data_IF_614196857283
#
_entry.id   IF_614196857283
#
_cell.length_a   1.000
_cell.length_b   1.000
_cell.length_c   1.000
_cell.angle_alpha   90.00
_cell.angle_beta   90.00
_cell.angle_gamma   90.00
#
_symmetry.space_group_name_H-M   'P 1'
#
loop_
_entity.id
_entity.type
_entity.pdbx_description
1 polymer ?
#
# COMPACT_ATOMS: atom_id res chain seq x y z
N UNK A 1 -45.77 52.94 -19.35
CA UNK A 1 -44.48 52.70 -20.28
C UNK A 1 -43.89 51.80 -19.18
N UNK A 2 -44.06 50.10 -18.89
CA UNK A 2 -43.36 48.83 -19.10
C UNK A 2 -41.75 49.08 -18.66
N UNK A 3 -41.53 48.70 -17.30
CA UNK A 3 -40.73 47.13 -17.25
C UNK A 3 -39.00 47.70 -17.26
N UNK A 4 -38.58 46.95 -16.39
CA UNK A 4 -38.36 46.05 -15.64
C UNK A 4 -36.58 46.07 -14.52
N UNK A 5 -36.42 45.69 -13.53
CA UNK A 5 -36.12 44.21 -13.05
C UNK A 5 -34.40 43.77 -13.34
N UNK A 6 -33.87 43.87 -12.93
CA UNK A 6 -32.34 42.94 -13.51
C UNK A 6 -32.15 42.27 -12.60
N UNK A 7 -32.41 41.71 -11.66
CA UNK A 7 -31.56 40.64 -11.13
C UNK A 7 -30.31 40.11 -10.91
N UNK A 8 -29.39 39.99 -10.44
CA UNK A 8 -27.86 39.86 -10.60
C UNK A 8 -28.37 38.45 -10.19
N UNK A 9 -28.22 37.45 -11.20
CA UNK A 9 -28.64 36.13 -11.01
C UNK A 9 -26.99 35.41 -10.49
N UNK A 10 -26.69 35.25 -9.54
CA UNK A 10 -25.59 34.87 -8.80
C UNK A 10 -24.80 32.83 -9.29
N UNK A 11 -23.82 33.28 -10.53
CA UNK A 11 -23.85 31.85 -10.81
C UNK A 11 -22.65 30.80 -9.88
N UNK A 12 -23.23 30.13 -9.35
CA UNK A 12 -22.22 29.20 -8.65
C UNK A 12 -21.53 28.11 -9.23
N UNK A 13 -20.46 28.76 -9.76
CA UNK A 13 -19.73 27.12 -10.71
C UNK A 13 -19.60 26.25 -9.46
N UNK A 14 -20.07 25.48 -9.81
CA UNK A 14 -19.95 24.09 -8.66
C UNK A 14 -18.65 23.43 -10.08
N UNK A 15 -17.18 23.66 -9.58
CA UNK A 15 -16.45 22.65 -10.02
C UNK A 15 -16.32 21.72 -9.37
N UNK A 16 -17.07 20.47 -10.04
CA UNK A 16 -16.83 18.86 -9.85
C UNK A 16 -15.25 18.95 -10.54
N UNK A 17 -14.44 18.82 -9.34
CA UNK A 17 -13.10 18.35 -9.64
C UNK A 17 -13.23 16.48 -9.56
N UNK A 18 -13.16 15.72 -10.53
CA UNK A 18 -13.14 14.61 -10.79
C UNK A 18 -11.75 14.36 -10.42
N UNK A 19 -11.00 14.15 -9.24
CA UNK A 19 -9.81 13.61 -9.37
C UNK A 19 -9.76 11.70 -9.97
N UNK A 20 -9.58 11.87 -10.90
CA UNK A 20 -9.25 10.52 -11.60
C UNK A 20 -8.22 10.62 -10.75
N UNK A 21 -8.20 9.51 -9.74
CA UNK A 21 -7.12 8.56 -9.10
C UNK A 21 -6.58 8.10 -9.99
N UNK A 22 -5.94 7.89 -10.80
CA UNK A 22 -4.90 6.95 -11.58
C UNK A 22 -4.65 6.35 -10.40
N UNK A 23 -4.38 5.23 -10.60
CA UNK A 23 -3.57 3.73 -10.05
C UNK A 23 -2.22 4.15 -10.13
N UNK A 24 -1.66 4.45 -8.56
CA UNK A 24 -0.24 4.62 -8.55
C UNK A 24 0.54 2.84 -8.86
N UNK A 25 0.98 3.18 -10.08
CA UNK A 25 1.33 1.32 -9.87
C UNK A 25 3.30 1.88 -9.28
N UNK A 26 3.61 1.38 -8.01
CA UNK A 26 4.24 1.21 -7.72
C UNK A 26 5.09 -0.29 -8.28
N UNK A 27 6.06 -0.71 -9.24
CA UNK A 27 6.24 -2.02 -9.27
C UNK A 27 7.22 -2.33 -8.68
N UNK A 28 6.19 -4.11 -8.17
CA UNK A 28 7.77 -4.54 -7.70
C UNK A 28 8.32 -5.19 -8.26
N UNK A 29 8.08 -5.51 -9.38
CA UNK A 29 8.89 -6.33 -10.77
C UNK A 29 10.59 -6.77 -10.04
N UNK A 30 11.40 -6.09 -9.29
CA UNK A 30 12.41 -5.99 -8.69
C UNK A 30 12.39 -6.82 -7.45
N UNK A 31 13.51 -7.35 -6.95
CA UNK A 31 13.54 -8.02 -5.35
C UNK A 31 14.76 -6.85 -4.83
N UNK A 32 14.22 -6.21 -3.43
CA UNK A 32 15.24 -5.72 -2.70
C UNK A 32 15.90 -6.71 -2.78
N UNK A 33 17.71 -6.73 -2.26
CA UNK A 33 18.67 -7.82 -1.74
C UNK A 33 18.65 -7.34 -0.27
N UNK A 34 18.96 -8.10 0.70
CA UNK A 34 19.21 -7.11 2.15
C UNK A 34 20.92 -7.46 2.08
N UNK A 35 21.58 -7.04 2.82
CA UNK A 35 22.99 -7.40 2.91
C UNK A 35 23.47 -6.87 4.46
N UNK A 36 24.84 -7.75 4.89
CA UNK A 36 24.90 -6.80 6.09
C UNK A 36 25.20 -5.40 6.02
N UNK A 37 25.53 -5.02 4.78
CA UNK A 37 25.80 -3.66 4.68
C UNK A 37 24.36 -2.60 4.08
N UNK A 38 23.33 -3.58 4.33
CA UNK A 38 22.21 -3.15 3.63
C UNK A 38 20.28 -3.58 4.11
N UNK A 39 20.70 -3.26 5.66
CA UNK A 39 19.86 -4.74 6.47
C UNK A 39 18.94 -3.42 6.28
N UNK A 40 18.23 -2.72 5.81
CA UNK A 40 17.40 -1.70 6.16
C UNK A 40 16.57 -1.28 4.54
N UNK A 41 15.54 -1.84 4.66
CA UNK A 41 14.36 -1.10 3.38
C UNK A 41 13.20 -0.09 3.40
N UNK A 42 13.34 1.39 2.67
CA UNK A 42 12.51 1.86 3.12
C UNK A 42 11.80 2.55 1.79
N UNK A 43 10.82 2.56 1.57
CA UNK A 43 10.22 3.04 0.42
C UNK A 43 8.65 3.59 0.33
N UNK A 44 8.38 4.74 -0.65
CA UNK A 44 6.91 5.60 -0.62
C UNK A 44 6.70 5.75 -1.99
N UNK A 45 5.23 5.19 -1.89
CA UNK A 45 4.66 5.66 -3.68
C UNK A 45 3.66 6.29 -2.91
N UNK A 46 2.20 6.29 -3.90
CA UNK A 46 1.28 7.32 -3.76
C UNK A 46 0.62 6.87 -2.70
N UNK A 47 0.37 5.31 -2.56
CA UNK A 47 -0.97 4.86 -1.39
C UNK A 47 0.17 4.47 -0.39
N UNK A 48 1.21 4.55 -0.09
CA UNK A 48 1.84 4.36 1.34
C UNK A 48 3.11 4.61 1.18
N UNK A 49 3.77 4.34 2.82
CA UNK A 49 5.32 4.22 2.97
C UNK A 49 5.46 2.90 3.71
N UNK A 50 6.59 2.32 3.28
CA UNK A 50 6.73 0.92 3.55
C UNK A 50 8.15 0.63 4.20
N UNK A 51 8.19 -0.23 4.99
CA UNK A 51 9.71 -0.52 5.45
C UNK A 51 10.03 -1.54 5.61
N UNK A 52 10.85 -2.17 5.73
CA UNK A 52 11.70 -3.31 6.38
C UNK A 52 12.80 -3.82 6.52
N UNK A 53 13.41 -4.50 7.77
CA UNK A 53 14.30 -4.88 7.99
C UNK A 53 14.67 -6.15 8.62
N UNK A 54 16.30 -6.55 8.46
CA UNK A 54 16.69 -7.95 8.80
C UNK A 54 17.77 -7.24 10.00
N UNK A 55 18.24 -8.48 10.53
CA UNK A 55 19.29 -8.55 11.02
C UNK A 55 20.57 -9.54 10.71
N UNK A 56 21.80 -9.50 9.87
CA UNK A 56 21.85 -10.43 8.76
C UNK A 56 23.11 -11.09 9.34
N UNK A 57 23.49 -10.74 11.01
CA UNK A 57 24.58 -10.61 11.88
C UNK A 57 24.45 -12.15 11.99
N UNK A 58 23.36 -12.60 12.78
CA UNK A 58 23.56 -13.42 13.57
C UNK A 58 22.79 -15.36 13.54
N UNK A 59 22.40 -15.44 12.23
CA UNK A 59 21.68 -16.44 12.19
C UNK A 59 21.89 -16.83 10.38
N UNK A 60 21.68 -18.32 10.19
CA UNK A 60 20.86 -18.96 8.60
C UNK A 60 20.08 -18.69 8.49
N UNK A 61 18.95 -18.43 9.94
CA UNK A 61 17.76 -17.91 9.75
C UNK A 61 17.07 -16.63 10.29
N UNK A 62 16.85 -15.97 9.81
CA UNK A 62 16.49 -14.42 10.37
C UNK A 62 15.28 -14.20 10.57
N UNK A 63 14.46 -13.05 11.51
CA UNK A 63 13.03 -12.59 11.19
C UNK A 63 13.37 -11.38 9.96
N UNK A 64 12.31 -10.70 9.61
CA UNK A 64 11.77 -9.56 8.86
C UNK A 64 10.74 -9.13 9.44
N UNK A 65 11.24 -7.88 9.97
CA UNK A 65 9.83 -7.26 10.86
C UNK A 65 10.10 -5.96 9.88
N UNK A 66 8.79 -5.33 9.40
CA UNK A 66 7.70 -4.89 8.49
C UNK A 66 7.26 -3.98 8.82
N UNK A 67 6.84 -2.64 8.04
CA UNK A 67 5.56 -2.08 8.50
C UNK A 67 5.04 -1.54 6.93
N UNK A 68 3.80 -0.59 7.05
CA UNK A 68 3.25 -0.15 6.24
C UNK A 68 2.34 0.50 6.89
N UNK A 69 2.48 1.90 6.33
CA UNK A 69 1.96 3.13 6.53
C UNK A 69 1.08 3.99 5.58
N UNK A 70 -0.42 3.87 5.19
CA UNK A 70 -1.55 4.58 4.37
C UNK A 70 -0.90 5.98 3.59
N UNK A 71 -0.87 6.08 2.72
CA UNK A 71 -0.72 7.80 2.82
C UNK A 71 -1.54 8.51 2.87
N UNK A 72 -1.48 9.86 3.36
CA UNK A 72 -2.77 10.77 3.73
C UNK A 72 -3.51 10.86 2.57
N UNK A 73 -3.63 10.89 1.26
CA UNK A 73 -4.10 11.35 0.18
C UNK A 73 -5.07 9.79 -0.05
N UNK A 74 -4.71 8.57 0.66
CA UNK A 74 -5.61 7.70 0.37
C UNK A 74 -6.77 7.61 1.73
N UNK A 75 -5.87 7.86 2.75
CA UNK A 75 -6.75 7.99 4.24
C UNK A 75 -7.98 8.99 4.33
N UNK A 76 -7.24 10.17 3.37
CA UNK A 76 -8.39 11.26 3.06
C UNK A 76 -10.10 10.92 2.26
N UNK A 77 -9.51 9.97 1.36
CA UNK A 77 -10.71 9.10 0.89
C UNK A 77 -11.86 8.14 1.67
N UNK A 78 -10.91 7.37 2.68
CA UNK A 78 -11.92 6.51 3.44
C UNK A 78 -12.63 7.15 4.57
N UNK A 79 -13.97 6.35 4.60
CA UNK A 79 -15.23 6.34 5.05
C UNK A 79 -15.77 4.94 6.39
N UNK A 80 -14.71 4.54 6.48
CA UNK A 80 -14.76 3.33 7.71
C UNK A 80 -13.12 3.01 7.93
N UNK A 81 -13.41 2.29 8.79
CA UNK A 81 -11.85 1.54 9.20
C UNK A 81 -11.77 0.59 8.05
N UNK A 82 -10.41 -0.08 8.46
CA UNK A 82 -9.75 -0.73 7.44
C UNK A 82 -9.89 -2.49 7.84
N UNK A 83 -10.04 -3.40 7.31
CA UNK A 83 -9.76 -4.60 7.30
C UNK A 83 -8.19 -5.45 6.69
N UNK A 84 -7.25 -5.41 7.62
CA UNK A 84 -6.23 -5.85 6.89
C UNK A 84 -5.72 -7.26 6.56
N UNK A 85 -5.12 -7.45 5.83
CA UNK A 85 -4.27 -9.40 5.77
C UNK A 85 -2.93 -9.27 4.84
N UNK A 86 -1.88 -9.51 5.63
CA UNK A 86 -1.01 -10.50 5.07
C UNK A 86 -0.38 -11.41 4.76
N UNK A 87 -0.02 -12.17 4.43
CA UNK A 87 0.86 -13.13 4.12
C UNK A 87 1.73 -13.48 3.54
N UNK A 88 2.47 -14.51 2.80
CA UNK A 88 3.78 -14.51 2.52
C UNK A 88 4.10 -16.32 1.89
N UNK A 89 4.32 -15.68 0.50
CA UNK A 89 4.22 -16.99 -0.49
C UNK A 89 4.89 -18.47 -0.51
N UNK A 90 6.24 -17.92 0.26
CA UNK A 90 7.03 -19.04 0.49
C UNK A 90 6.88 -19.77 2.04
N UNK A 91 6.57 -18.94 2.80
CA UNK A 91 6.65 -19.27 4.59
C UNK A 91 5.33 -19.27 5.15
N UNK A 92 5.19 -20.03 5.97
CA UNK A 92 3.81 -20.14 7.06
C UNK A 92 3.58 -19.20 7.77
N UNK A 93 2.74 -17.79 7.08
CA UNK A 93 3.21 -16.44 7.74
C UNK A 93 1.53 -15.86 7.54
N UNK A 94 0.89 -15.04 7.93
CA UNK A 94 -0.11 -14.94 7.78
C UNK A 94 -0.42 -13.42 9.16
N UNK A 95 -0.66 -12.49 8.99
CA UNK A 95 -1.54 -11.70 9.81
C UNK A 95 -2.03 -10.92 9.21
N UNK A 96 -3.59 -10.15 10.59
CA UNK A 96 -5.14 -10.04 10.25
C UNK A 96 -5.51 -9.51 11.20
N UNK A 97 -5.83 -7.96 10.74
CA UNK A 97 -6.47 -6.82 11.88
C UNK A 97 -8.04 -6.23 11.04
N UNK A 98 -8.70 -7.06 11.56
CA UNK A 98 -9.82 -6.23 11.34
C UNK A 98 -10.06 -5.04 12.29
N UNK A 99 -11.26 -4.37 11.51
CA UNK A 99 -11.41 -3.09 11.85
C UNK A 99 -10.54 -2.21 12.66
N UNK A 100 -9.66 -1.43 11.96
CA UNK A 100 -8.54 -0.85 12.22
C UNK A 100 -8.25 0.42 11.22
N UNK A 101 -8.27 1.61 12.57
CA UNK A 101 -8.49 3.07 11.80
C UNK A 101 -7.29 3.12 10.28
N UNK A 102 -8.38 3.81 9.57
CA UNK A 102 -7.03 4.00 8.18
C UNK A 102 -5.70 4.85 8.56
N UNK A 103 -5.51 5.69 9.27
CA UNK A 103 -3.80 5.72 9.74
C UNK A 103 -3.22 5.18 10.42
N UNK A 104 -3.68 3.58 11.07
CA UNK A 104 -2.94 2.44 11.90
C UNK A 104 -2.36 2.60 10.94
N UNK A 105 -0.53 2.54 11.53
CA UNK A 105 0.82 2.06 11.31
C UNK A 105 0.80 0.41 11.57
N UNK A 106 0.38 -0.23 10.19
CA UNK A 106 0.38 -1.96 10.07
C UNK A 106 1.70 -2.23 10.20
N UNK A 107 2.17 -3.33 11.25
CA UNK A 107 3.53 -4.02 10.92
C UNK A 107 3.31 -5.38 11.82
N UNK A 108 4.27 -6.17 11.23
CA UNK A 108 4.71 -7.35 11.57
C UNK A 108 5.60 -8.03 11.42
N UNK A 109 6.48 -8.89 11.78
CA UNK A 109 7.76 -10.15 11.57
C UNK A 109 7.10 -11.56 11.17
N UNK A 110 8.10 -11.21 9.57
CA UNK A 110 7.81 -12.70 8.99
C UNK A 110 9.32 -13.79 9.36
N UNK A 111 8.85 -14.64 10.05
CA UNK A 111 9.88 -15.35 10.89
C UNK A 111 10.20 -16.26 9.71
N UNK A 112 11.51 -17.18 9.72
CA UNK A 112 12.02 -18.54 8.92
C UNK A 112 12.86 -17.99 7.43
N UNK A 113 13.29 -16.49 7.58
CA UNK A 113 14.20 -16.37 5.92
C UNK A 113 15.13 -16.76 6.24
N UNK A 114 15.82 -17.32 4.98
CA UNK A 114 17.12 -18.08 5.22
C UNK A 114 17.91 -16.96 5.09
N UNK A 115 19.19 -16.93 4.98
CA UNK A 115 20.38 -16.10 4.20
C UNK A 115 21.36 -16.72 3.68
N UNK A 116 20.25 -17.57 2.11
CA UNK A 116 20.64 -18.38 1.46
C UNK A 116 20.42 -17.93 -0.09
N UNK A 117 19.95 -16.52 -0.49
CA UNK A 117 19.58 -15.81 -1.61
C UNK A 117 18.28 -16.34 -2.24
N UNK A 118 17.58 -17.19 -1.33
CA UNK A 118 15.87 -17.13 -1.65
C UNK A 118 15.59 -16.03 -1.86
N UNK A 119 14.31 -16.09 -2.99
CA UNK A 119 13.05 -15.42 -3.34
C UNK A 119 12.19 -15.79 -2.29
N UNK A 120 11.86 -14.40 -1.44
CA UNK A 120 10.60 -14.17 -1.09
C UNK A 120 9.26 -13.00 -1.38
N UNK A 121 8.21 -13.14 -1.04
CA UNK A 121 6.99 -12.66 -1.56
C UNK A 121 6.21 -12.52 -0.45
N UNK A 122 6.38 -10.88 0.30
CA UNK A 122 5.46 -10.00 1.35
C UNK A 122 4.45 -10.05 0.73
N UNK A 123 3.10 -10.30 0.57
CA UNK A 123 2.11 -9.06 0.43
C UNK A 123 1.11 -8.71 1.34
N UNK A 124 -0.02 -7.69 1.09
CA UNK A 124 -0.74 -7.31 2.00
C UNK A 124 -1.72 -6.70 1.34
N UNK A 125 -2.82 -6.92 1.87
CA UNK A 125 -4.06 -6.22 1.99
C UNK A 125 -4.97 -5.81 2.57
N UNK A 126 -5.51 -4.13 2.56
CA UNK A 126 -6.41 -3.75 3.24
C UNK A 126 -7.56 -3.32 2.46
N UNK A 127 -9.35 -3.60 3.06
CA UNK A 127 -10.25 -3.04 1.97
C UNK A 127 -10.87 -2.23 3.08
N UNK A 128 -11.54 -0.99 2.89
CA UNK A 128 -12.31 0.12 3.09
C UNK A 128 -13.40 0.58 2.54
N UNK A 129 -14.73 1.54 3.26
CA UNK A 129 -15.68 1.59 2.65
C UNK A 129 -14.79 3.53 1.94
N UNK A 130 -15.21 3.79 0.68
CA UNK A 130 -14.90 5.28 0.17
C UNK A 130 -16.25 5.76 -0.54
N UNK A 131 -16.15 7.24 -0.55
CA UNK A 131 -17.29 7.94 -1.96
C UNK A 131 -16.20 8.27 -2.91
N UNK A 132 -17.08 7.68 -4.24
CA UNK A 132 -16.05 8.25 -5.76
C UNK A 132 -17.59 8.97 -6.25
N UNK A 133 -17.50 10.17 -6.27
CA UNK A 133 -18.53 11.06 -7.20
C UNK A 133 -19.90 10.91 -6.87
N UNK A 134 -20.14 11.14 -5.32
CA UNK A 134 -21.36 10.94 -4.62
C UNK A 134 -21.65 9.76 -4.51
N UNK A 135 -21.54 8.73 -4.70
CA UNK A 135 -21.44 7.49 -4.83
C UNK A 135 -20.62 6.25 -3.65
N UNK A 136 -21.45 5.21 -2.75
CA UNK A 136 -20.66 4.59 -2.03
C UNK A 136 -19.42 3.46 -2.68
N UNK A 137 -19.02 3.15 -2.52
CA UNK A 137 -17.43 1.96 -2.91
C UNK A 137 -16.87 1.77 -2.10
N UNK A 138 -16.31 0.27 -2.35
CA UNK A 138 -15.14 -0.05 -1.39
C UNK A 138 -13.62 -0.02 -1.83
N UNK A 139 -12.71 0.28 -1.84
CA UNK A 139 -11.36 0.45 -2.05
C UNK A 139 -10.62 -0.73 -1.60
N UNK A 140 -9.68 -1.31 -2.37
CA UNK A 140 -8.72 -2.47 -1.83
C UNK A 140 -6.91 -1.88 -2.27
N UNK A 141 -6.94 -1.44 -1.12
CA UNK A 141 -5.34 -1.18 -1.32
C UNK A 141 -4.48 -2.18 -0.64
N UNK A 142 -3.85 -3.05 -2.25
CA UNK A 142 -2.78 -3.92 -2.02
C UNK A 142 -1.32 -3.76 -2.01
N UNK A 143 -0.08 -4.22 -1.49
CA UNK A 143 1.00 -3.85 -1.44
C UNK A 143 1.62 -5.23 -1.88
N UNK A 144 2.81 -5.75 -2.59
CA UNK A 144 3.92 -6.37 -2.57
C UNK A 144 5.36 -5.81 -2.52
N UNK A 145 6.07 -6.82 -1.75
CA UNK A 145 7.18 -7.23 -1.20
C UNK A 145 7.99 -8.21 -1.88
N UNK A 146 9.06 -7.97 -2.72
CA UNK A 146 9.58 -8.90 -3.37
C UNK A 146 11.54 -8.57 -2.75
N UNK A 147 11.57 -9.62 -2.02
CA UNK A 147 13.11 -9.36 -1.34
C UNK A 147 14.12 -10.63 -1.61
N UNK A 148 15.38 -10.60 -1.19
CA UNK A 148 16.41 -12.09 -1.27
C UNK A 148 16.74 -11.28 -0.08
N UNK A 149 17.45 -12.16 0.66
CA UNK A 149 18.54 -12.23 1.85
C UNK A 149 20.29 -13.14 1.45
N UNK A 150 21.05 -11.92 1.66
CA UNK A 150 22.40 -12.31 1.08
C UNK A 150 23.63 -11.99 1.76
N UNK A 151 24.63 -12.91 1.94
CA UNK A 151 25.22 -12.86 2.96
C UNK A 151 26.48 -12.52 2.75
N UNK A 152 27.41 -11.94 1.50
CA UNK A 152 28.77 -11.45 0.94
C UNK A 152 29.66 -12.19 0.34
N UNK A 153 30.42 -13.34 1.53
CA UNK A 153 31.46 -14.27 1.12
C UNK A 153 30.65 -14.84 0.20
N UNK A 154 29.27 -15.01 0.21
CA UNK A 154 28.04 -15.70 -1.05
C UNK A 154 28.26 -14.83 -2.07
N UNK A 155 29.17 -13.47 -2.83
CA UNK A 155 28.98 -13.08 -3.74
C UNK A 155 28.22 -11.58 -3.62
N UNK A 156 28.65 -11.13 -3.63
CA UNK A 156 28.42 -9.24 -3.81
C UNK A 156 27.20 -9.10 -4.70
N UNK A 157 26.07 -8.52 -3.94
CA UNK A 157 24.87 -7.62 -4.86
C UNK A 157 24.95 -6.74 -5.10
N UNK A 158 24.44 -6.28 -6.31
CA UNK A 158 24.87 -5.03 -7.38
C UNK A 158 22.90 -4.31 -6.59
N UNK A 159 23.12 -3.15 -5.90
CA UNK A 159 22.27 -2.33 -5.18
C UNK A 159 22.19 -1.17 -6.67
N UNK A 160 20.59 -1.59 -6.89
CA UNK A 160 19.76 -1.11 -7.58
C UNK A 160 18.77 -0.68 -6.55
N UNK A 161 18.73 0.80 -6.39
CA UNK A 161 17.38 1.42 -5.48
C UNK A 161 16.01 1.00 -4.61
N UNK A 162 15.62 1.73 -4.59
CA UNK A 162 14.27 1.24 -3.74
C UNK A 162 13.04 0.42 -4.37
N UNK A 163 13.56 -0.79 -5.01
CA UNK A 163 13.27 -1.52 -5.97
C UNK A 163 12.10 -2.63 -5.22
N UNK A 164 11.02 -3.20 -5.63
CA UNK A 164 10.59 -4.56 -5.16
C UNK A 164 10.14 -4.28 -4.21
N UNK A 165 9.37 -2.91 -4.04
CA UNK A 165 7.74 -2.46 -3.36
C UNK A 165 7.26 -2.38 -3.78
N UNK A 166 5.81 -2.53 -3.99
CA UNK A 166 5.22 -1.71 -4.58
C UNK A 166 3.62 -1.56 -4.46
N UNK A 167 2.66 -0.79 -4.37
CA UNK A 167 1.08 -0.92 -4.03
C UNK A 167 0.05 -0.52 -5.22
N UNK A 168 -0.92 -1.08 -4.95
CA UNK A 168 -1.76 -0.40 -5.83
C UNK A 168 -3.22 0.10 -5.34
N UNK A 169 -4.17 0.66 -5.61
CA UNK A 169 -5.43 1.03 -4.71
C UNK A 169 -6.32 0.78 -6.27
N UNK A 170 -7.39 0.14 -5.84
CA UNK A 170 -8.40 -0.24 -6.93
C UNK A 170 -9.81 -0.04 -6.13
N UNK A 171 -10.43 1.07 -6.77
CA UNK A 171 -11.78 1.34 -6.52
C UNK A 171 -13.03 0.69 -7.48
N UNK A 172 -13.59 0.24 -6.29
CA UNK A 172 -14.83 -0.41 -7.08
C UNK A 172 -15.93 -0.13 -6.58
N UNK A 173 -16.74 1.06 -7.32
CA UNK A 173 -18.18 1.44 -6.83
C UNK A 173 -19.28 0.53 -6.87
N UNK A 174 -19.87 0.38 -5.49
CA UNK A 174 -20.87 -0.38 -5.13
C UNK A 174 -21.88 -0.43 -6.53
N UNK A 175 -23.10 -1.09 -6.86
CA UNK A 175 -23.69 -1.26 -7.98
C UNK A 175 -24.71 -0.91 -7.63
N UNK A 176 -25.52 0.57 -7.79
CA UNK A 176 -26.70 0.79 -7.90
C UNK A 176 -27.90 -0.67 -7.98
N UNK A 177 -28.33 -0.53 -6.76
CA UNK A 177 -29.41 -1.35 -6.75
C UNK A 177 -30.67 -0.65 -7.28
N UNK A 178 -30.88 -1.14 -8.31
CA UNK A 178 -31.86 -0.86 -9.53
C UNK A 178 -32.89 -1.26 -8.42
N UNK A 179 -33.47 0.20 -8.21
CA UNK A 179 -35.18 0.42 -7.50
C UNK A 179 -36.04 0.47 -8.66
N UNK A 180 -36.26 -0.70 -9.11
CA UNK A 180 -37.66 -0.82 -10.15
C UNK A 180 -39.20 -0.76 -9.02
#
# INVERSE_FOLDING_TARGET
MRKTGLDLIATAIAALLALALLPGTANAAHHHTFTQSAEYFDATDSNGRFTAQVNMHSAMVVPMPWSFRVSPKVQAIATSNMNCRAGHSQLSYSDSHPNVPVDYHWHSTVQGNRVDNSKYDLWGNCTFRVQVGGKPGTANLKFEFHYTLFCGPCGRSEQNGAEGFGSELTIVPDSRATVS
#
